data_IF_841129232190
#
_entry.id   IF_841129232190
#
_cell.length_a   1.000
_cell.length_b   1.000
_cell.length_c   1.000
_cell.angle_alpha   90.00
_cell.angle_beta   90.00
_cell.angle_gamma   90.00
#
_symmetry.space_group_name_H-M   'P 1'
#
loop_
_entity.id
_entity.type
_entity.pdbx_description
1 polymer ?
#
# COMPACT_ATOMS: atom_id res chain seq x y z
N UNK A 1 -8.30 8.68 11.32
CA UNK A 1 -9.54 8.10 10.61
C UNK A 1 -9.74 8.30 9.41
N UNK A 2 -9.55 9.02 8.89
CA UNK A 2 -9.29 9.69 7.54
C UNK A 2 -8.23 9.38 6.71
N UNK A 3 -6.74 8.74 7.54
CA UNK A 3 -5.56 7.89 7.15
C UNK A 3 -6.25 6.89 6.25
N UNK A 4 -6.71 6.04 6.66
CA UNK A 4 -6.98 4.76 6.29
C UNK A 4 -7.78 4.82 4.60
N UNK A 5 -8.88 5.88 4.48
CA UNK A 5 -9.55 6.22 3.40
C UNK A 5 -8.29 6.90 2.20
N UNK A 6 -7.70 7.62 2.58
CA UNK A 6 -6.13 8.49 1.89
C UNK A 6 -5.52 6.79 1.27
N UNK A 7 -4.73 6.60 2.68
CA UNK A 7 -4.14 5.30 1.96
C UNK A 7 -5.10 4.50 0.64
N UNK A 8 -6.33 4.14 0.91
CA UNK A 8 -6.97 3.13 0.01
C UNK A 8 -6.99 4.04 -1.22
N UNK A 9 -7.31 5.36 -1.36
CA UNK A 9 -7.51 6.07 -2.80
C UNK A 9 -5.93 6.08 -3.56
N UNK A 10 -5.13 5.91 -2.75
CA UNK A 10 -4.01 6.15 -3.18
C UNK A 10 -3.22 4.97 -3.97
N UNK A 11 -3.88 4.00 -3.01
CA UNK A 11 -3.61 2.60 -3.75
C UNK A 11 -4.41 1.97 -4.33
N UNK A 12 -5.89 2.24 -4.66
CA UNK A 12 -6.57 2.29 -5.57
C UNK A 12 -6.11 2.72 -7.35
N UNK A 13 -5.20 3.92 -7.20
CA UNK A 13 -5.09 4.55 -8.11
C UNK A 13 -4.57 3.44 -9.21
N UNK A 14 -4.63 3.67 -10.59
CA UNK A 14 -4.32 2.66 -11.65
C UNK A 14 -3.06 2.47 -11.54
N UNK A 15 -2.30 3.60 -11.70
CA UNK A 15 -0.84 3.94 -11.61
C UNK A 15 0.06 3.24 -10.24
N UNK A 16 -0.65 2.77 -9.30
CA UNK A 16 -0.35 2.16 -8.39
C UNK A 16 -0.38 0.62 -8.55
N UNK A 17 -1.07 0.32 -9.13
CA UNK A 17 -1.82 -1.30 -9.56
C UNK A 17 -0.86 -2.34 -9.05
N UNK A 18 0.88 -2.01 -9.47
CA UNK A 18 1.81 -2.75 -9.38
C UNK A 18 2.41 -3.16 -7.79
N UNK A 19 1.81 -1.66 -6.81
CA UNK A 19 2.21 -1.74 -5.68
C UNK A 19 2.74 -0.64 -5.49
N UNK A 20 3.00 0.05 -3.63
CA UNK A 20 3.71 1.12 -3.38
C UNK A 20 4.43 0.86 -2.74
N UNK A 21 5.74 1.34 -2.57
CA UNK A 21 6.68 1.34 -1.39
C UNK A 21 6.37 1.99 0.03
N UNK A 22 6.15 1.87 0.93
CA UNK A 22 5.91 2.01 1.79
C UNK A 22 6.38 3.85 2.19
N UNK A 23 7.68 4.10 1.72
CA UNK A 23 8.30 5.58 1.94
C UNK A 23 7.57 5.98 0.97
N UNK A 24 6.88 5.64 -0.12
CA UNK A 24 6.32 6.28 -1.52
C UNK A 24 5.42 6.74 -0.77
N UNK A 25 4.30 5.78 -0.03
CA UNK A 25 3.19 5.98 0.43
C UNK A 25 2.82 7.25 1.66
N UNK A 26 4.20 7.03 2.15
CA UNK A 26 4.08 8.34 3.71
C UNK A 26 4.45 9.62 2.36
N UNK A 27 5.06 9.63 1.75
CA UNK A 27 5.41 10.42 1.02
C UNK A 27 3.47 11.12 0.35
N UNK A 28 2.94 10.45 -0.39
CA UNK A 28 2.08 10.71 -1.09
C UNK A 28 1.07 10.83 -0.13
N UNK A 29 0.72 10.69 1.11
CA UNK A 29 -0.29 11.38 2.41
C UNK A 29 0.72 12.30 2.81
N UNK A 30 1.71 12.98 2.06
CA UNK A 30 2.13 14.53 2.54
C UNK A 30 2.79 13.95 3.82
N UNK A 31 3.23 13.28 4.24
CA UNK A 31 3.95 13.19 5.48
C UNK A 31 5.72 12.93 5.39
N UNK A 32 6.14 13.56 6.39
CA UNK A 32 8.21 13.28 6.59
C UNK A 32 7.87 12.03 6.59
N UNK A 33 9.07 11.78 6.27
CA UNK A 33 9.16 10.18 5.94
C UNK A 33 10.25 9.79 7.59
N UNK A 34 10.05 9.80 8.46
CA UNK A 34 10.44 9.73 9.72
C UNK A 34 10.32 8.36 9.84
N UNK A 35 10.84 7.80 11.22
CA UNK A 35 10.64 6.42 11.37
C UNK A 35 9.33 6.04 12.37
N UNK A 36 8.41 7.41 12.75
CA UNK A 36 7.57 7.44 13.45
C UNK A 36 6.34 7.33 11.96
N UNK A 37 6.81 8.00 11.54
CA UNK A 37 5.71 8.06 10.09
C UNK A 37 5.45 6.55 9.82
N UNK A 38 6.72 6.05 9.43
CA UNK A 38 6.86 4.67 8.26
C UNK A 38 5.66 3.85 9.31
N UNK A 39 5.97 3.49 11.01
CA UNK A 39 5.49 3.11 11.99
C UNK A 39 3.73 2.99 12.16
N UNK A 40 3.25 4.22 11.69
CA UNK A 40 2.18 4.72 11.66
C UNK A 40 1.51 4.25 10.40
N UNK A 41 2.02 4.12 9.42
CA UNK A 41 1.36 3.86 8.07
C UNK A 41 1.64 2.42 8.14
N UNK A 42 2.30 1.84 8.69
CA UNK A 42 2.47 0.49 8.44
C UNK A 42 1.40 -0.36 9.69
N UNK A 43 1.28 0.51 10.80
CA UNK A 43 0.20 -0.35 11.68
C UNK A 43 -1.28 -0.17 10.36
N UNK A 44 -1.52 1.04 10.07
CA UNK A 44 -2.93 0.57 9.55
C UNK A 44 -2.81 -0.26 8.75
N UNK A 45 -1.68 -0.10 7.67
CA UNK A 45 -1.71 -1.15 6.29
C UNK A 45 -2.28 -2.47 7.16
N UNK A 46 -1.41 -3.05 7.90
CA UNK A 46 -1.80 -4.49 8.88
C UNK A 46 -2.91 -4.24 9.66
N UNK A 47 -3.90 -3.28 9.72
CA UNK A 47 -4.94 -3.39 10.46
C UNK A 47 -6.26 -4.13 9.66
N UNK A 48 -6.03 -3.26 8.22
CA UNK A 48 -6.96 -3.58 7.24
C UNK A 48 -6.57 -5.02 6.43
N UNK A 49 -7.23 -5.98 5.93
CA UNK A 49 -6.72 -7.03 5.28
C UNK A 49 -7.42 -6.60 3.69
N UNK A 50 -8.04 -5.71 3.33
CA UNK A 50 -7.12 -5.28 2.14
C UNK A 50 -6.69 -4.86 1.40
N UNK A 51 -5.54 -4.57 2.75
CA UNK A 51 -3.98 -4.08 1.92
C UNK A 51 -3.44 -5.50 2.11
N UNK A 52 -2.54 -5.65 1.13
CA UNK A 52 -1.60 -6.73 0.46
C UNK A 52 -0.37 -6.31 0.36
N UNK A 53 0.75 -7.18 1.70
CA UNK A 53 1.92 -6.97 1.32
C UNK A 53 2.44 -7.81 0.01
N UNK A 54 3.72 -7.62 -1.01
CA UNK A 54 3.87 -8.25 -2.11
C UNK A 54 5.32 -7.85 -1.49
N UNK A 55 6.23 -9.08 -2.57
CA UNK A 55 7.64 -9.10 -2.85
C UNK A 55 8.27 -8.30 -3.78
N UNK A 56 8.99 -7.88 -4.41
CA UNK A 56 9.41 -7.72 -5.80
C UNK A 56 10.81 -7.25 -5.53
N UNK A 57 11.93 -8.16 -6.73
CA UNK A 57 13.50 -7.79 -6.53
C UNK A 57 13.85 -6.68 -7.64
N UNK A 58 14.28 -5.83 -7.35
CA UNK A 58 14.93 -4.53 -8.02
C UNK A 58 16.61 -4.83 -7.98
N UNK A 59 17.31 -4.34 -8.60
CA UNK A 59 18.53 -4.43 -8.41
C UNK A 59 19.22 -5.52 -7.53
N UNK A 60 18.96 -6.45 -8.17
CA UNK A 60 19.51 -7.56 -6.82
C UNK A 60 19.23 -7.74 -5.71
N UNK A 61 18.04 -6.85 -4.73
CA UNK A 61 17.81 -6.47 -3.75
C UNK A 61 15.70 -6.78 -3.54
N UNK A 62 15.61 -7.01 -2.50
CA UNK A 62 14.42 -7.57 -2.60
C UNK A 62 13.67 -6.41 -1.86
N UNK A 63 12.52 -5.83 -2.44
CA UNK A 63 11.53 -4.44 -1.98
C UNK A 63 10.41 -5.15 -1.35
N UNK A 64 9.81 -4.32 -0.82
CA UNK A 64 8.43 -4.53 -0.27
C UNK A 64 7.95 -3.55 -0.83
N UNK A 65 6.46 -4.34 -1.52
CA UNK A 65 5.16 -2.79 -1.73
C UNK A 65 3.94 -3.19 -1.25
N UNK A 66 3.00 -2.51 -1.17
CA UNK A 66 1.90 -2.67 -0.74
C UNK A 66 0.69 -2.32 -1.63
N UNK A 67 -0.34 -3.23 -1.88
CA UNK A 67 -1.48 -2.94 -2.85
C UNK A 67 -2.81 -3.03 -1.83
N UNK A 68 -3.71 -2.41 -2.90
CA UNK A 68 -4.82 -2.85 -2.44
C UNK A 68 -5.38 -3.88 -2.87
N UNK A 69 -5.63 -5.05 -2.11
CA UNK A 69 -6.60 -5.92 -2.76
C UNK A 69 -7.75 -5.60 -3.35
N UNK A 70 -8.15 -5.81 -4.22
CA UNK A 70 -9.44 -5.60 -4.89
C UNK A 70 -10.32 -6.87 -5.43
N UNK A 71 -11.45 -6.66 -4.65
CA UNK A 71 -12.20 -7.68 -4.02
C UNK A 71 -13.19 -7.99 -5.39
N UNK A 72 -12.64 -8.03 -6.72
CA UNK A 72 -13.95 -8.49 -7.74
C UNK A 72 -14.35 -9.91 -7.91
N UNK A 73 -15.41 -9.72 -8.13
CA UNK A 73 -16.23 -11.03 -7.73
C UNK A 73 -15.92 -11.23 -9.30
N UNK A 74 -15.71 -11.96 -9.14
CA UNK A 74 -15.31 -12.65 -10.53
C UNK A 74 -15.20 -12.97 -10.61
N UNK A 75 -14.97 -12.57 -10.67
CA UNK A 75 -14.68 -13.42 -11.24
C UNK A 75 -14.48 -14.16 -11.26
N UNK A 76 -15.15 -14.57 -10.99
CA UNK A 76 -14.91 -15.21 -11.64
C UNK A 76 -15.44 -15.80 -11.78
N UNK A 77 -15.77 -16.08 -11.98
CA UNK A 77 -16.13 -16.85 -12.72
C UNK A 77 -16.29 -17.49 -13.09
N UNK A 78 -16.16 -17.74 -13.07
CA UNK A 78 -16.63 -18.33 -13.55
C UNK A 78 -16.65 -18.45 -13.72
#
# INVERSE_FOLDING_TARGET
KKRMEQIEEILSCEENSAGVRLKELVEALELEVTNQNLLKVTSILHMNPKFKKIYAYEDSRVITLYQLLQNKPLEVTE
#
